data_IF_523966315174
#
_entry.id   IF_523966315174
#
_cell.length_a   1.000
_cell.length_b   1.000
_cell.length_c   1.000
_cell.angle_alpha   90.00
_cell.angle_beta   90.00
_cell.angle_gamma   90.00
#
_symmetry.space_group_name_H-M   'P 1'
#
loop_
_entity.id
_entity.type
_entity.pdbx_description
1 polymer ?
#
# COMPACT_ATOMS: atom_id res chain seq x y z
N UNK A 1 0.35 -0.74 -22.17
CA UNK A 1 0.08 -2.36 -21.41
C UNK A 1 0.68 -2.37 -20.04
N UNK A 2 0.12 -2.01 -19.04
CA UNK A 2 0.57 -2.29 -17.92
C UNK A 2 0.53 -3.78 -17.79
N UNK A 3 1.41 -4.41 -17.46
CA UNK A 3 1.11 -5.90 -17.61
C UNK A 3 0.22 -6.43 -16.09
N UNK A 4 -0.03 -7.35 -16.08
CA UNK A 4 -0.96 -7.98 -14.53
C UNK A 4 0.24 -8.00 -13.64
N UNK A 5 -0.42 -6.94 -12.55
CA UNK A 5 0.63 -6.78 -11.25
C UNK A 5 0.34 -8.38 -10.27
N UNK A 6 2.03 -9.14 -10.64
CA UNK A 6 2.10 -10.03 -9.60
C UNK A 6 2.71 -9.94 -8.36
N UNK A 7 3.38 -9.07 -8.39
CA UNK A 7 4.57 -9.25 -6.91
C UNK A 7 4.85 -7.30 -6.83
N UNK A 8 5.74 -6.93 -5.87
CA UNK A 8 5.80 -5.89 -5.18
C UNK A 8 6.22 -5.02 -6.66
N UNK A 9 7.68 -5.58 -7.14
CA UNK A 9 8.66 -4.72 -8.21
C UNK A 9 7.16 -4.70 -9.55
N UNK A 10 6.19 -4.68 -8.95
CA UNK A 10 5.35 -4.99 -10.55
C UNK A 10 4.18 -3.19 -9.93
N UNK A 11 4.39 -2.49 -9.17
CA UNK A 11 3.71 -1.33 -8.42
C UNK A 11 4.57 -0.25 -8.56
N UNK A 12 3.77 0.57 -9.61
CA UNK A 12 4.34 2.02 -9.85
C UNK A 12 5.04 2.72 -8.70
N UNK A 13 4.18 2.76 -7.73
CA UNK A 13 4.95 3.31 -6.67
C UNK A 13 6.26 2.84 -5.89
N UNK A 14 6.55 2.11 -6.21
CA UNK A 14 8.26 1.00 -6.13
C UNK A 14 8.83 1.27 -7.14
N UNK A 15 10.61 0.88 -6.54
CA UNK A 15 11.62 0.66 -7.51
C UNK A 15 12.37 -0.26 -6.65
N UNK A 16 13.96 -0.63 -7.60
CA UNK A 16 14.76 -1.37 -7.11
C UNK A 16 15.85 0.28 -7.01
N UNK A 17 16.42 0.14 -6.01
CA UNK A 17 17.65 1.40 -6.07
C UNK A 17 18.60 0.85 -6.56
N UNK A 18 19.90 1.60 -5.99
CA UNK A 18 21.13 1.24 -6.60
C UNK A 18 21.95 0.06 -6.20
N UNK A 19 21.73 -0.45 -4.97
CA UNK A 19 21.64 -1.74 -4.28
C UNK A 19 20.90 -2.78 -4.55
N UNK A 20 19.88 -2.62 -5.52
CA UNK A 20 18.43 -3.29 -5.56
C UNK A 20 17.92 -3.51 -4.74
N UNK A 21 18.11 -2.70 -3.81
CA UNK A 21 16.59 -2.95 -2.22
C UNK A 21 15.26 -2.92 -3.06
N UNK A 22 14.40 -2.84 -3.02
CA UNK A 22 12.75 -2.54 -3.52
C UNK A 22 12.60 -1.79 -2.73
N UNK A 23 12.28 -0.20 -2.88
CA UNK A 23 12.24 1.01 -2.40
C UNK A 23 10.48 0.98 -2.23
N UNK A 24 10.31 1.84 -1.18
CA UNK A 24 8.43 2.31 -1.97
C UNK A 24 8.90 3.84 -1.42
N UNK A 25 7.69 4.53 -2.85
CA UNK A 25 8.03 6.00 -2.98
C UNK A 25 9.34 6.64 -3.25
N UNK A 26 9.84 5.76 -4.37
CA UNK A 26 11.51 6.30 -5.01
C UNK A 26 11.67 7.94 -5.41
N UNK A 27 10.36 8.65 -5.59
CA UNK A 27 10.60 10.15 -5.89
C UNK A 27 10.81 10.80 -4.29
N UNK A 28 11.33 12.12 -4.24
CA UNK A 28 10.81 13.00 -3.45
C UNK A 28 9.68 13.32 -3.88
N UNK A 29 8.40 13.24 -2.12
CA UNK A 29 7.15 13.42 -3.00
C UNK A 29 6.90 14.62 -1.59
N UNK A 30 6.82 15.71 -2.35
CA UNK A 30 6.63 17.16 -1.32
C UNK A 30 5.58 17.35 -0.92
N UNK A 31 4.42 16.23 -0.61
CA UNK A 31 3.08 16.53 -0.16
C UNK A 31 2.19 17.35 -0.52
N UNK A 32 2.11 16.82 -1.91
CA UNK A 32 1.11 18.71 -2.84
C UNK A 32 -0.21 17.74 -3.29
N UNK A 33 -1.52 18.46 -2.75
CA UNK A 33 -2.59 18.54 -2.79
C UNK A 33 -3.09 17.03 -3.84
N UNK A 34 -2.45 17.55 -5.16
CA UNK A 34 -2.67 16.50 -6.03
C UNK A 34 -2.04 15.22 -6.36
N UNK A 35 -1.35 14.99 -5.22
CA UNK A 35 -1.18 13.74 -4.80
C UNK A 35 -1.99 12.55 -4.18
N UNK A 36 -2.71 13.25 -3.46
CA UNK A 36 -4.01 12.58 -2.93
C UNK A 36 -4.84 11.62 -3.26
N UNK A 37 -5.18 11.63 -4.30
CA UNK A 37 -5.66 11.41 -5.64
C UNK A 37 -5.19 9.99 -5.90
N UNK A 38 -3.52 10.13 -6.02
CA UNK A 38 -2.59 9.03 -6.72
C UNK A 38 -2.35 7.99 -5.99
N UNK A 39 -2.29 8.66 -4.21
CA UNK A 39 -2.38 7.40 -3.17
C UNK A 39 -3.53 6.67 -3.30
N UNK A 40 -4.63 7.69 -3.31
CA UNK A 40 -6.21 6.51 -3.34
C UNK A 40 -6.17 5.21 -4.23
N UNK A 41 -5.49 5.53 -5.65
CA UNK A 41 -5.55 4.90 -6.65
C UNK A 41 -4.76 3.57 -6.95
N UNK A 42 -3.40 3.88 -5.79
CA UNK A 42 -1.76 3.24 -5.74
C UNK A 42 -3.01 2.41 -4.62
N UNK A 43 -3.67 2.34 -4.00
CA UNK A 43 -4.59 1.08 -3.17
C UNK A 43 -5.83 0.53 -3.33
N UNK A 44 -6.20 1.43 -4.53
CA UNK A 44 -7.72 0.31 -4.55
C UNK A 44 -7.41 -0.48 -6.08
N UNK A 45 -6.73 0.32 -6.87
CA UNK A 45 -5.99 -0.35 -8.49
C UNK A 45 -5.08 -1.71 -8.20
N UNK A 46 -3.60 -1.11 -7.56
CA UNK A 46 -2.86 -1.70 -7.54
C UNK A 46 -2.07 -2.83 -6.31
N UNK A 47 -2.48 -2.06 -5.28
CA UNK A 47 -2.40 -3.02 -3.89
C UNK A 47 -3.61 -3.96 -3.81
N UNK A 48 -5.24 -3.52 -4.16
CA UNK A 48 -6.51 -4.14 -4.87
C UNK A 48 -5.68 -5.45 -5.60
N UNK A 49 -5.88 -5.17 -6.87
CA UNK A 49 -5.42 -6.03 -7.07
C UNK A 49 -3.91 -6.94 -7.34
N UNK A 50 -2.70 -6.72 -6.81
CA UNK A 50 -1.98 -7.40 -6.00
C UNK A 50 -2.52 -8.05 -4.89
N UNK A 51 -3.27 -8.02 -4.32
CA UNK A 51 -3.99 -8.86 -3.06
C UNK A 51 -5.14 -9.99 -3.70
N UNK A 52 -5.77 -9.80 -4.70
CA UNK A 52 -6.12 -10.77 -5.68
C UNK A 52 -5.10 -11.72 -5.99
N UNK A 53 -3.81 -11.42 -6.15
CA UNK A 53 -3.24 -12.16 -7.06
C UNK A 53 -2.01 -12.96 -6.21
N UNK A 54 -1.77 -12.60 -4.46
CA UNK A 54 -1.02 -12.44 -3.82
C UNK A 54 -1.42 -11.91 -2.15
N UNK A 55 -1.78 -12.63 -1.51
CA UNK A 55 -2.08 -11.19 -0.47
C UNK A 55 -0.91 -11.20 0.89
N UNK A 56 -0.04 -12.26 0.50
CA UNK A 56 1.17 -11.86 1.27
C UNK A 56 2.45 -10.67 0.66
N UNK A 57 2.10 -10.55 -0.57
CA UNK A 57 2.83 -9.73 -1.44
C UNK A 57 1.94 -7.98 -1.41
N UNK A 58 0.66 -8.45 -1.07
CA UNK A 58 0.06 -6.87 -0.63
C UNK A 58 0.54 -6.35 0.68
N UNK A 59 0.54 -7.67 1.63
CA UNK A 59 0.55 -7.42 3.20
C UNK A 59 2.12 -6.49 2.73
N UNK A 60 3.27 -7.23 1.76
CA UNK A 60 4.61 -6.06 2.53
C UNK A 60 4.20 -5.29 1.65
N UNK A 61 3.80 -4.65 0.32
CA UNK A 61 3.44 -3.48 0.05
C UNK A 61 3.01 -2.13 1.24
N UNK A 62 1.76 -2.83 1.63
CA UNK A 62 1.21 -1.77 2.57
C UNK A 62 2.11 -1.60 3.85
N UNK A 63 2.84 -2.74 3.89
CA UNK A 63 3.32 -2.70 5.50
C UNK A 63 5.14 -1.90 5.30
N UNK A 64 5.77 -1.77 4.04
CA UNK A 64 6.35 -0.97 3.77
C UNK A 64 6.24 0.21 3.08
N UNK A 65 5.16 0.58 2.29
CA UNK A 65 4.87 1.87 1.86
C UNK A 65 4.46 2.62 3.28
N UNK A 66 3.81 2.31 4.63
CA UNK A 66 3.58 3.15 5.68
C UNK A 66 4.85 3.58 6.03
N UNK A 67 5.84 2.12 6.50
CA UNK A 67 7.25 2.55 7.26
C UNK A 67 7.90 3.34 6.08
N UNK A 68 8.31 3.35 4.93
CA UNK A 68 8.94 4.05 4.42
C UNK A 68 8.83 5.63 4.18
N UNK A 69 7.85 6.39 4.72
CA UNK A 69 7.38 7.85 4.72
C UNK A 69 7.81 8.45 5.38
N UNK A 70 8.53 7.74 6.82
CA UNK A 70 9.12 8.63 7.69
C UNK A 70 10.71 8.72 7.44
N UNK A 71 11.38 8.06 7.57
CA UNK A 71 12.75 7.53 6.71
C UNK A 71 13.56 7.05 8.78
N UNK A 72 12.38 6.89 9.63
CA UNK A 72 12.70 6.41 11.02
C UNK A 72 11.19 5.78 11.41
N UNK A 73 11.75 4.53 12.04
CA UNK A 73 10.11 3.76 12.34
C UNK A 73 11.42 3.37 13.36
N UNK A 74 10.30 3.54 14.88
CA UNK A 74 10.18 2.96 16.09
C UNK A 74 9.58 1.65 16.23
N UNK A 75 9.77 0.57 16.96
CA UNK A 75 9.29 -0.82 17.31
C UNK A 75 7.51 -0.61 17.65
N UNK A 76 7.50 0.08 17.98
CA UNK A 76 6.22 0.87 18.50
C UNK A 76 4.98 0.72 17.06
N UNK A 77 5.69 2.02 16.17
CA UNK A 77 5.12 2.09 14.95
C UNK A 77 5.28 0.35 14.14
N UNK A 78 6.52 -0.06 14.11
CA UNK A 78 6.49 -1.56 13.54
C UNK A 78 5.31 -2.48 13.53
N UNK A 79 5.25 -2.41 14.89
CA UNK A 79 3.98 -3.72 15.44
C UNK A 79 2.95 -3.08 15.05
N UNK A 80 2.31 -1.70 15.25
CA UNK A 80 1.04 -0.82 14.83
C UNK A 80 0.72 -0.85 13.02
N UNK A 81 1.72 -0.71 12.35
CA UNK A 81 2.37 -1.44 11.00
C UNK A 81 1.43 -2.39 10.38
N UNK A 82 2.62 -3.26 11.15
CA UNK A 82 1.96 -4.87 11.22
C UNK A 82 0.20 -4.98 11.62
N UNK A 83 -0.39 -4.90 12.11
CA UNK A 83 -1.48 -4.85 13.00
C UNK A 83 -2.10 -4.45 11.67
N UNK A 84 -2.16 -3.23 10.85
CA UNK A 84 -2.75 -2.12 10.18
C UNK A 84 -2.71 -3.18 8.38
N UNK A 85 -1.41 -2.95 8.11
CA UNK A 85 -1.29 -4.10 6.90
C UNK A 85 -2.71 -5.41 7.03
N UNK A 86 -2.31 -6.43 8.35
CA UNK A 86 -3.04 -7.32 8.37
C UNK A 86 -3.99 -7.23 7.66
N UNK A 87 -5.19 -6.04 8.48
CA UNK A 87 -6.24 -5.48 8.59
C UNK A 87 -6.33 -5.46 7.50
N UNK A 88 -5.82 -4.54 6.76
CA UNK A 88 -6.34 -3.85 5.53
C UNK A 88 -6.50 -5.50 4.48
N UNK A 89 -5.85 -5.92 4.61
CA UNK A 89 -5.75 -7.63 3.89
C UNK A 89 -6.67 -8.16 3.51
N UNK A 90 -6.97 -8.13 5.22
CA UNK A 90 -8.72 -8.66 5.36
C UNK A 90 -9.61 -8.09 4.51
N UNK A 91 -9.61 -6.89 4.94
CA UNK A 91 -10.65 -5.62 4.25
C UNK A 91 -10.57 -6.02 2.60
N UNK A 92 -9.34 -6.05 2.42
CA UNK A 92 -9.16 -6.30 0.43
C UNK A 92 -9.79 -7.78 -0.23
N UNK A 93 -9.70 -8.76 0.87
CA UNK A 93 -10.68 -10.27 0.75
C UNK A 93 -11.60 -9.84 0.85
N UNK A 94 -12.14 -9.00 1.86
CA UNK A 94 -13.66 -9.26 2.07
C UNK A 94 -14.43 -8.02 1.23
N UNK A 95 -13.89 -6.94 0.55
CA UNK A 95 -14.17 -6.79 -0.52
C UNK A 95 -14.62 -7.64 -1.70
N UNK A 96 -13.32 -8.12 -2.11
CA UNK A 96 -13.39 -8.93 -3.26
C UNK A 96 -14.71 -9.92 -3.10
N UNK A 97 -14.90 -10.86 -1.53
CA UNK A 97 -16.34 -11.54 -1.48
C UNK A 97 -17.59 -10.82 -1.53
N UNK A 98 -17.82 -9.27 -1.95
CA UNK A 98 -18.91 -7.84 -1.93
C UNK A 98 -18.95 -7.48 -0.64
N UNK A 99 -17.89 -7.40 0.14
CA UNK A 99 -18.26 -6.82 1.71
C UNK A 99 -18.63 -5.21 1.23
N UNK A 100 -19.42 -4.37 2.03
CA UNK A 100 -19.21 -2.79 1.28
C UNK A 100 -17.91 -2.30 2.05
N UNK A 101 -17.60 -0.90 1.46
CA UNK A 101 -16.63 -0.30 1.93
C UNK A 101 -16.87 0.89 2.95
N UNK A 102 -15.85 0.87 4.21
CA UNK A 102 -16.09 1.53 4.96
C UNK A 102 -16.36 3.03 4.56
N UNK A 103 -17.55 3.70 4.97
CA UNK A 103 -17.55 4.93 5.16
C UNK A 103 -17.16 5.89 6.56
N UNK A 104 -16.40 6.79 6.91
CA UNK A 104 -16.18 7.32 8.12
C UNK A 104 -17.77 8.26 8.40
N UNK A 105 -18.27 8.18 9.70
CA UNK A 105 -19.28 8.73 10.10
C UNK A 105 -19.13 9.94 9.80
N UNK A 106 -19.34 11.24 9.12
CA UNK A 106 -18.54 13.16 9.03
C UNK A 106 -18.74 13.42 10.65
N UNK A 107 -17.91 13.50 11.55
CA UNK A 107 -17.77 14.11 12.73
C UNK A 107 -17.84 15.61 12.50
N UNK A 108 -19.00 16.18 12.55
CA UNK A 108 -19.49 17.60 12.44
C UNK A 108 -18.76 18.32 13.90
#
# INVERSE_FOLDING_TARGET
>A
MSGAIQSRDDLSFTMRDAEGRLINWPRNNPGVAADWQKGVDFFEGEVRDLAAHDETEAFYAIQFALAGMGGWTTNLEIGFIDRVARAAVIGLRAMRDGAEPFAPTDTD
#
